data_IF_723893847270
#
_entry.id   IF_723893847270
#
_cell.length_a   1.000
_cell.length_b   1.000
_cell.length_c   1.000
_cell.angle_alpha   90.00
_cell.angle_beta   90.00
_cell.angle_gamma   90.00
#
_symmetry.space_group_name_H-M   'P 1'
#
loop_
_entity.id
_entity.type
_entity.pdbx_description
1 polymer ?
#
# COMPACT_ATOMS: atom_id res chain seq x y z
N UNK A 1 19.49 -9.53 12.19
CA UNK A 1 20.38 -10.13 11.91
C UNK A 1 20.47 -11.36 13.31
N UNK A 2 20.58 -12.84 13.18
CA UNK A 2 20.56 -13.46 13.69
C UNK A 2 21.90 -13.81 14.79
N UNK A 3 21.77 -13.57 15.86
CA UNK A 3 22.85 -13.54 16.95
C UNK A 3 23.40 -14.92 16.83
N UNK A 4 23.11 -16.08 15.93
CA UNK A 4 23.73 -17.03 15.52
C UNK A 4 24.71 -17.04 14.53
N UNK A 5 24.72 -16.16 14.11
CA UNK A 5 25.63 -16.38 12.31
C UNK A 5 26.63 -15.36 12.83
N UNK A 6 26.35 -14.34 13.85
CA UNK A 6 27.89 -13.61 14.74
C UNK A 6 28.43 -14.49 15.62
N UNK A 7 28.03 -15.67 16.02
CA UNK A 7 28.67 -16.85 17.38
C UNK A 7 29.01 -17.47 16.35
N UNK A 8 28.40 -18.11 15.14
CA UNK A 8 29.18 -18.41 14.28
C UNK A 8 30.43 -18.34 13.70
N UNK A 9 30.69 -17.00 13.07
CA UNK A 9 31.38 -16.35 12.60
C UNK A 9 32.64 -16.01 13.02
N UNK A 10 32.58 -16.00 14.50
CA UNK A 10 33.68 -15.38 16.00
C UNK A 10 34.13 -16.96 16.18
N UNK A 11 33.50 -17.82 16.43
CA UNK A 11 33.80 -19.39 16.42
C UNK A 11 34.77 -20.27 15.24
N UNK A 12 34.39 -19.79 13.92
CA UNK A 12 35.25 -19.91 12.64
C UNK A 12 36.39 -19.09 12.70
N UNK A 13 36.49 -18.14 13.22
CA UNK A 13 37.62 -17.12 13.11
C UNK A 13 38.78 -17.38 14.71
N UNK A 14 38.43 -18.42 15.63
CA UNK A 14 39.00 -18.83 17.04
C UNK A 14 39.72 -20.20 16.67
N UNK A 15 38.54 -21.01 15.69
CA UNK A 15 39.05 -22.55 15.47
C UNK A 15 40.31 -22.02 14.48
N UNK A 16 40.43 -21.05 13.42
CA UNK A 16 41.33 -21.01 12.39
C UNK A 16 42.43 -20.31 13.24
N UNK A 17 42.24 -19.55 14.05
CA UNK A 17 44.06 -19.49 15.14
C UNK A 17 44.22 -20.29 15.78
N UNK A 18 43.40 -20.72 16.42
CA UNK A 18 43.78 -22.24 17.78
C UNK A 18 44.45 -22.75 16.84
N UNK A 19 44.01 -23.34 15.54
CA UNK A 19 44.15 -24.78 14.67
C UNK A 19 45.73 -24.46 14.17
N UNK A 20 45.88 -23.25 13.69
CA UNK A 20 47.27 -22.92 13.20
C UNK A 20 48.36 -23.34 13.98
N UNK A 21 48.26 -22.56 15.72
CA UNK A 21 48.91 -22.93 16.47
C UNK A 21 49.31 -24.14 17.21
N UNK A 22 47.89 -24.85 17.25
CA UNK A 22 47.36 -26.13 17.51
C UNK A 22 48.61 -27.22 16.90
N UNK A 23 48.49 -26.83 15.34
CA UNK A 23 49.01 -27.67 14.22
C UNK A 23 50.75 -27.35 13.93
N UNK A 24 50.95 -26.33 14.53
CA UNK A 24 52.43 -25.98 14.77
C UNK A 24 52.97 -26.74 15.99
N UNK A 25 52.32 -27.20 17.32
CA UNK A 25 52.85 -27.18 18.43
C UNK A 25 53.12 -28.78 18.16
N UNK A 26 51.98 -29.02 17.78
CA UNK A 26 51.85 -31.15 17.43
C UNK A 26 53.11 -31.32 17.03
N UNK A 27 53.09 -30.60 15.44
CA UNK A 27 54.46 -30.72 14.77
C UNK A 27 56.06 -30.65 15.09
N UNK A 28 56.21 -29.56 15.79
CA UNK A 28 57.37 -29.45 15.71
C UNK A 28 57.50 -29.90 17.45
N UNK A 29 56.81 -30.07 18.73
CA UNK A 29 57.24 -30.37 19.78
C UNK A 29 56.85 -31.94 19.89
N UNK A 30 55.62 -32.38 19.36
CA UNK A 30 55.51 -34.09 19.55
C UNK A 30 55.66 -34.71 19.11
N UNK A 31 56.07 -34.19 17.72
CA UNK A 31 56.58 -35.63 16.29
C UNK A 31 58.20 -34.84 16.67
N UNK A 32 58.72 -34.13 16.61
CA UNK A 32 60.14 -33.39 15.89
C UNK A 32 60.74 -33.16 17.71
N UNK A 33 60.44 -33.42 18.57
CA UNK A 33 60.82 -33.39 19.93
C UNK A 33 61.75 -31.40 20.20
N UNK A 34 61.44 -30.93 19.38
CA UNK A 34 62.12 -29.74 19.61
C UNK A 34 61.63 -28.82 20.82
N UNK A 35 62.51 -27.85 21.57
CA UNK A 35 62.61 -27.09 22.56
C UNK A 35 62.22 -25.66 21.88
N UNK A 36 61.16 -25.06 23.65
CA UNK A 36 61.04 -23.60 22.71
C UNK A 36 62.09 -22.94 22.08
N UNK A 37 62.29 -22.24 21.56
CA UNK A 37 63.35 -21.00 21.53
C UNK A 37 62.80 -20.11 22.25
N UNK A 38 64.06 -19.66 23.01
CA UNK A 38 64.91 -18.43 23.86
C UNK A 38 64.67 -16.64 23.17
N UNK A 39 65.02 -17.12 21.87
CA UNK A 39 65.95 -16.35 20.89
C UNK A 39 64.06 -15.27 20.25
N UNK A 40 63.91 -13.76 20.73
CA UNK A 40 62.87 -13.33 20.29
C UNK A 40 62.43 -13.86 18.51
N UNK A 41 63.86 -13.26 17.82
CA UNK A 41 63.51 -13.61 16.50
C UNK A 41 62.86 -14.58 15.65
N UNK A 42 63.13 -15.51 16.21
CA UNK A 42 62.22 -16.99 15.47
C UNK A 42 61.11 -16.48 15.96
N UNK A 43 60.38 -16.15 17.12
CA UNK A 43 59.03 -16.44 17.62
C UNK A 43 58.42 -14.81 16.52
N UNK A 44 59.41 -13.86 16.27
CA UNK A 44 58.64 -12.64 14.99
C UNK A 44 59.00 -13.49 13.84
N UNK A 45 59.64 -14.41 12.99
CA UNK A 45 59.08 -15.16 12.47
C UNK A 45 58.16 -16.31 12.18
N UNK A 46 57.84 -17.00 13.65
CA UNK A 46 56.52 -17.59 13.38
C UNK A 46 55.32 -16.73 13.36
N UNK A 47 55.23 -15.46 13.80
CA UNK A 47 54.45 -14.35 13.90
C UNK A 47 54.39 -14.61 12.73
N UNK A 48 55.42 -14.01 11.65
CA UNK A 48 54.97 -13.63 9.91
C UNK A 48 54.48 -14.48 9.80
N UNK A 49 54.94 -16.03 9.91
CA UNK A 49 53.96 -17.23 9.31
C UNK A 49 52.75 -17.30 9.39
N UNK A 50 52.66 -17.53 10.81
CA UNK A 50 50.72 -17.18 11.26
C UNK A 50 50.22 -15.65 10.77
N UNK A 51 50.80 -15.07 10.54
CA UNK A 51 49.82 -13.80 10.25
C UNK A 51 49.78 -13.67 8.35
N UNK A 52 50.94 -14.40 7.72
CA UNK A 52 50.76 -14.77 6.37
C UNK A 52 49.73 -15.61 5.75
N UNK A 53 49.45 -16.96 7.27
CA UNK A 53 47.92 -17.62 7.18
C UNK A 53 46.36 -16.99 7.37
N UNK A 54 46.79 -15.86 8.73
CA UNK A 54 45.64 -15.84 9.10
C UNK A 54 45.21 -14.43 8.49
N UNK A 55 45.71 -13.62 8.11
CA UNK A 55 45.19 -12.72 7.32
C UNK A 55 44.56 -12.79 6.36
N UNK A 56 44.71 -13.12 5.28
CA UNK A 56 43.96 -14.08 3.95
C UNK A 56 42.50 -14.51 4.62
N UNK A 57 42.92 -15.38 5.18
CA UNK A 57 41.50 -16.47 5.85
C UNK A 57 40.57 -15.56 6.67
N UNK A 58 41.10 -14.34 7.36
CA UNK A 58 40.15 -13.28 8.27
C UNK A 58 39.59 -12.37 7.21
N UNK A 59 40.77 -11.99 5.79
CA UNK A 59 40.23 -11.18 5.09
C UNK A 59 38.98 -11.71 4.33
N UNK A 60 39.15 -12.69 3.88
CA UNK A 60 37.99 -14.08 3.42
C UNK A 60 36.45 -13.76 3.74
N UNK A 61 36.35 -14.44 5.02
CA UNK A 61 35.33 -14.39 6.57
C UNK A 61 34.81 -12.81 6.38
N UNK A 62 36.17 -11.37 6.28
CA UNK A 62 35.48 -9.84 6.29
C UNK A 62 34.55 -9.80 4.91
N UNK A 63 34.87 -10.08 3.63
CA UNK A 63 34.37 -10.39 2.39
C UNK A 63 33.09 -10.91 2.24
N UNK A 64 32.85 -12.34 2.85
CA UNK A 64 31.71 -13.16 2.80
C UNK A 64 30.90 -11.65 3.93
N UNK A 65 31.15 -11.37 5.24
CA UNK A 65 29.83 -11.13 5.85
C UNK A 65 29.60 -10.04 5.43
N UNK A 66 30.16 -8.99 4.22
CA UNK A 66 30.17 -7.75 3.69
C UNK A 66 29.29 -8.13 3.01
N UNK A 67 29.12 -9.40 1.83
CA UNK A 67 28.03 -9.32 1.19
C UNK A 67 26.73 -10.13 1.50
N UNK A 68 26.95 -11.11 2.41
CA UNK A 68 25.50 -11.81 3.99
C UNK A 68 25.03 -10.05 4.36
N UNK A 69 25.87 -9.22 4.60
CA UNK A 69 25.16 -8.02 5.42
C UNK A 69 24.05 -6.95 4.49
N UNK A 70 25.23 -6.98 3.10
CA UNK A 70 24.58 -5.94 2.15
C UNK A 70 23.43 -6.59 1.34
N UNK A 71 23.90 -7.94 1.27
CA UNK A 71 22.32 -8.90 0.76
C UNK A 71 20.84 -9.16 1.82
N UNK A 72 21.34 -8.64 3.05
CA UNK A 72 20.06 -8.28 4.28
C UNK A 72 20.10 -6.84 4.39
N UNK A 73 20.78 -5.87 3.99
CA UNK A 73 20.21 -4.37 4.07
C UNK A 73 19.67 -4.14 2.54
N UNK A 74 19.93 -5.12 1.86
CA UNK A 74 19.12 -4.54 0.50
C UNK A 74 17.34 -5.47 0.96
N UNK A 75 17.63 -6.36 1.12
CA UNK A 75 16.44 -6.82 1.66
C UNK A 75 15.06 -6.06 2.57
N UNK A 76 15.78 -5.46 3.68
CA UNK A 76 15.13 -4.47 4.75
C UNK A 76 14.77 -2.88 3.42
N UNK A 77 15.46 -2.27 2.57
CA UNK A 77 15.29 -1.40 1.89
C UNK A 77 14.59 -1.65 1.01
N UNK A 78 14.25 -3.06 0.56
CA UNK A 78 12.83 -3.46 -0.08
C UNK A 78 11.92 -3.25 0.73
N UNK A 79 11.61 -3.85 1.46
CA UNK A 79 10.43 -3.74 2.78
C UNK A 79 10.22 -2.41 3.54
N UNK A 80 11.48 -1.75 3.35
CA UNK A 80 11.62 0.01 3.94
C UNK A 80 10.28 0.46 2.94
N UNK A 81 10.52 0.76 1.84
CA UNK A 81 10.49 0.76 0.43
C UNK A 81 9.11 0.86 0.39
N UNK A 82 8.60 -0.41 0.51
CA UNK A 82 7.07 -0.97 0.83
C UNK A 82 6.48 -0.21 1.45
N UNK A 83 7.02 -0.18 2.52
CA UNK A 83 5.83 0.37 3.76
C UNK A 83 5.88 2.01 3.83
N UNK A 84 6.96 2.32 3.06
CA UNK A 84 6.61 4.07 2.45
C UNK A 84 5.78 3.99 1.38
N UNK A 85 5.56 3.44 0.87
CA UNK A 85 4.58 3.29 -0.46
C UNK A 85 3.41 3.21 0.39
N UNK A 86 2.83 2.08 1.18
CA UNK A 86 1.91 1.69 1.69
C UNK A 86 1.72 3.14 2.53
N UNK A 87 2.59 3.77 3.39
CA UNK A 87 1.99 5.03 3.79
C UNK A 87 1.61 6.09 2.92
N UNK A 88 2.50 6.71 2.40
CA UNK A 88 2.07 7.24 1.18
C UNK A 88 1.11 7.51 0.76
N UNK A 89 0.08 6.11 -0.07
CA UNK A 89 -0.57 6.14 -0.34
C UNK A 89 -2.29 5.91 0.90
N UNK A 90 -2.14 5.68 1.85
CA UNK A 90 -2.34 5.93 3.24
C UNK A 90 -3.06 7.51 3.10
N UNK A 91 -1.87 7.91 3.66
CA UNK A 91 -2.19 9.61 3.43
C UNK A 91 -2.58 10.09 2.40
N UNK A 92 -2.34 9.52 1.14
CA UNK A 92 -3.42 10.29 0.14
C UNK A 92 -4.34 9.85 0.07
N UNK A 93 -5.42 8.63 0.48
CA UNK A 93 -6.54 7.82 0.63
C UNK A 93 -7.01 8.85 1.78
N UNK A 94 -6.65 8.88 2.73
CA UNK A 94 -7.01 9.87 3.99
C UNK A 94 -7.63 11.15 3.61
N UNK A 95 -6.48 11.82 2.70
CA UNK A 95 -6.80 13.54 2.47
C UNK A 95 -7.89 13.68 1.62
N UNK A 96 -7.73 12.38 0.47
CA UNK A 96 -8.58 12.06 -0.24
C UNK A 96 -10.11 12.28 0.46
N UNK A 97 -10.10 11.83 1.26
CA UNK A 97 -11.47 11.06 1.81
C UNK A 97 -11.97 12.54 2.62
N UNK A 98 -10.97 12.68 3.72
CA UNK A 98 -11.26 14.05 4.14
C UNK A 98 -11.85 15.27 2.91
N UNK A 99 -10.84 15.81 1.85
CA UNK A 99 -11.61 16.71 1.12
C UNK A 99 -12.39 16.28 0.78
N UNK A 100 -12.98 15.20 0.39
CA UNK A 100 -14.59 14.88 -0.36
C UNK A 100 -15.55 15.40 0.72
N UNK A 101 -15.09 14.79 2.26
CA UNK A 101 -15.77 14.91 3.09
C UNK A 101 -16.64 16.57 3.41
N UNK A 102 -15.20 17.32 3.18
CA UNK A 102 -15.41 18.79 3.52
C UNK A 102 -16.42 19.05 2.42
N UNK A 103 -16.14 19.06 1.44
CA UNK A 103 -16.68 19.50 -0.01
C UNK A 103 -18.17 18.70 -0.12
N UNK A 104 -18.37 18.38 0.39
CA UNK A 104 -19.81 17.66 0.89
C UNK A 104 -20.71 18.22 1.55
N UNK A 105 -20.05 18.91 2.68
CA UNK A 105 -20.61 19.09 4.05
C UNK A 105 -20.42 20.90 3.22
N UNK A 106 -19.79 21.29 2.84
CA UNK A 106 -20.13 22.79 2.56
C UNK A 106 -20.63 23.13 1.31
N UNK A 107 -21.33 21.77 0.54
CA UNK A 107 -21.83 21.94 -0.65
C UNK A 107 -23.32 22.38 -0.38
N UNK A 108 -23.80 23.32 -1.33
CA UNK A 108 -25.11 23.83 -1.37
C UNK A 108 -25.49 23.97 -2.76
N UNK A 109 -26.98 23.50 -3.04
CA UNK A 109 -27.49 23.72 -4.30
C UNK A 109 -28.90 24.21 -3.97
N UNK A 110 -29.27 25.08 -4.93
CA UNK A 110 -30.74 25.73 -4.81
C UNK A 110 -31.80 24.15 -5.83
N UNK A 111 -32.70 24.66 -4.45
CA UNK A 111 -34.19 23.15 -4.94
C UNK A 111 -34.81 24.45 -6.02
N UNK A 112 -35.75 24.00 -7.01
CA UNK A 112 -36.83 24.57 -7.28
C UNK A 112 -37.56 25.76 -6.82
N UNK A 113 -37.94 25.19 -5.47
CA UNK A 113 -38.32 26.36 -4.01
C UNK A 113 -37.82 27.44 -4.06
N UNK A 114 -36.02 27.50 -4.46
CA UNK A 114 -35.61 28.48 -4.11
C UNK A 114 -34.74 28.37 -2.78
N UNK A 115 -35.08 27.44 -2.38
CA UNK A 115 -33.77 27.04 -0.85
C UNK A 115 -32.88 26.13 -0.91
N UNK A 116 -31.79 26.40 -0.48
CA UNK A 116 -30.52 26.28 -0.78
C UNK A 116 -30.63 24.98 0.22
N UNK A 117 -29.98 24.17 -0.55
CA UNK A 117 -30.05 22.38 -0.03
C UNK A 117 -28.87 21.74 0.09
N UNK A 118 -28.66 21.44 1.29
CA UNK A 118 -27.34 20.32 1.56
C UNK A 118 -27.54 19.25 1.08
N UNK A 119 -26.50 17.84 1.19
CA UNK A 119 -26.11 17.27 0.38
C UNK A 119 -27.80 16.40 0.87
N UNK A 120 -27.75 16.00 1.76
CA UNK A 120 -28.99 15.10 2.84
C UNK A 120 -29.58 15.21 2.21
N UNK A 121 -30.66 17.02 2.07
CA UNK A 121 -31.59 17.91 1.54
C UNK A 121 -31.80 17.24 0.35
N UNK A 122 -30.91 17.46 -0.61
CA UNK A 122 -30.69 17.24 -2.13
C UNK A 122 -31.09 15.73 -2.20
N UNK A 123 -30.68 14.93 -1.64
CA UNK A 123 -31.04 13.68 -2.12
C UNK A 123 -32.11 13.05 -1.89
N UNK A 124 -32.35 13.53 -0.60
CA UNK A 124 -33.82 13.03 -0.57
C UNK A 124 -34.92 14.08 -2.07
N UNK A 125 -34.90 15.23 -2.14
CA UNK A 125 -35.28 15.93 -3.63
C UNK A 125 -35.31 15.04 -4.74
N UNK A 126 -33.98 14.51 -4.81
CA UNK A 126 -33.38 13.98 -6.13
C UNK A 126 -34.11 12.75 -6.45
N UNK A 127 -34.09 12.10 -4.84
CA UNK A 127 -34.66 10.58 -4.55
C UNK A 127 -36.29 10.68 -5.51
N UNK A 128 -36.88 12.22 -4.50
CA UNK A 128 -38.46 11.92 -4.52
C UNK A 128 -38.50 12.25 -6.03
N UNK A 129 -37.57 13.19 -6.89
CA UNK A 129 -38.23 13.14 -8.31
C UNK A 129 -37.99 12.05 -9.01
N UNK A 130 -37.13 11.33 -9.02
CA UNK A 130 -36.60 9.96 -9.80
C UNK A 130 -37.36 9.26 -9.84
N UNK A 131 -37.64 8.64 -8.48
CA UNK A 131 -38.53 7.52 -8.07
C UNK A 131 -40.28 7.79 -8.03
N UNK A 132 -40.57 9.09 -7.64
CA UNK A 132 -42.35 9.20 -7.78
C UNK A 132 -42.80 9.93 -8.89
N UNK A 133 -41.64 10.48 -9.47
CA UNK A 133 -42.30 11.18 -10.95
C UNK A 133 -41.83 11.12 -11.98
N UNK A 134 -42.07 11.12 -13.00
CA UNK A 134 -41.96 11.09 -14.40
C UNK A 134 -41.25 12.50 -15.18
N UNK A 135 -41.59 13.33 -14.54
CA UNK A 135 -41.41 14.83 -14.81
C UNK A 135 -39.42 15.36 -14.11
N UNK A 136 -38.63 14.84 -14.96
CA UNK A 136 -36.90 14.74 -15.05
C UNK A 136 -35.90 16.00 -15.48
N UNK A 137 -37.67 17.11 -15.50
CA UNK A 137 -36.73 18.33 -16.52
C UNK A 137 -35.80 18.78 -15.26
N UNK A 138 -35.82 18.80 -13.42
CA UNK A 138 -34.90 19.18 -12.97
C UNK A 138 -33.56 18.68 -13.21
N UNK A 139 -33.83 17.36 -12.81
CA UNK A 139 -32.51 16.36 -13.35
C UNK A 139 -31.73 16.71 -14.29
N UNK A 140 -32.30 16.86 -15.12
CA UNK A 140 -31.90 17.05 -16.76
C UNK A 140 -31.45 18.59 -17.01
N UNK A 141 -31.51 19.54 -16.04
CA UNK A 141 -31.29 20.82 -16.16
C UNK A 141 -29.63 20.96 -15.82
N UNK A 142 -29.09 22.25 -16.78
CA UNK A 142 -27.54 22.42 -16.67
C UNK A 142 -27.03 22.39 -15.70
N UNK A 143 -27.96 23.77 -14.95
CA UNK A 143 -26.91 24.11 -13.64
C UNK A 143 -27.22 23.25 -12.94
N UNK A 144 -28.13 22.66 -12.12
CA UNK A 144 -27.80 21.26 -11.51
C UNK A 144 -27.05 20.10 -11.66
N UNK A 145 -26.94 19.68 -12.72
CA UNK A 145 -25.66 18.96 -13.37
C UNK A 145 -24.59 19.78 -13.16
N UNK A 146 -24.27 20.77 -13.57
CA UNK A 146 -22.97 21.39 -13.02
C UNK A 146 -22.88 21.78 -11.64
N UNK A 147 -23.73 21.58 -10.90
CA UNK A 147 -23.49 21.43 -9.43
C UNK A 147 -23.20 20.30 -8.54
N UNK A 148 -23.86 19.08 -9.24
CA UNK A 148 -23.67 17.87 -8.52
C UNK A 148 -22.20 16.89 -9.10
N UNK A 149 -22.02 17.37 -10.85
CA UNK A 149 -21.04 16.32 -11.48
C UNK A 149 -19.74 16.64 -10.65
N UNK A 150 -19.10 17.66 -10.32
CA UNK A 150 -18.09 18.14 -9.65
C UNK A 150 -18.03 17.00 -7.85
N UNK A 151 -19.45 16.80 -7.45
CA UNK A 151 -19.23 16.05 -6.17
C UNK A 151 -19.26 14.04 -6.48
N UNK A 152 -19.55 14.22 -7.64
CA UNK A 152 -19.52 12.79 -8.03
C UNK A 152 -18.30 12.60 -8.97
N UNK A 153 -17.65 13.88 -9.29
CA UNK A 153 -16.37 13.27 -9.67
C UNK A 153 -15.29 13.05 -8.88
N UNK A 154 -15.11 13.65 -7.70
CA UNK A 154 -14.83 13.96 -6.35
C UNK A 154 -14.26 12.10 -5.76
N UNK A 155 -15.74 11.71 -6.09
CA UNK A 155 -15.85 9.91 -5.71
C UNK A 155 -15.35 9.57 -6.40
N UNK A 156 -14.98 9.87 -8.08
CA UNK A 156 -14.73 8.96 -8.71
C UNK A 156 -13.19 8.49 -9.39
N UNK A 157 -12.79 10.36 -8.53
CA UNK A 157 -11.05 10.17 -8.15
C UNK A 157 -10.75 9.19 -7.24
N UNK A 158 -11.41 9.17 -6.50
CA UNK A 158 -10.78 7.94 -5.23
C UNK A 158 -10.93 6.38 -5.48
N UNK A 159 -12.17 6.02 -6.20
CA UNK A 159 -12.50 4.55 -6.85
C UNK A 159 -10.95 4.82 -7.86
N UNK A 160 -11.06 5.68 -8.66
CA UNK A 160 -9.82 5.52 -9.90
C UNK A 160 -8.29 5.04 -9.24
N UNK A 161 -8.52 6.43 -7.78
CA UNK A 161 -7.14 5.86 -7.10
C UNK A 161 -6.64 4.89 -6.26
N UNK A 162 -7.71 3.99 -5.93
CA UNK A 162 -7.71 2.93 -5.51
C UNK A 162 -7.37 1.62 -6.31
N UNK A 163 -7.72 1.82 -7.83
CA UNK A 163 -7.62 0.95 -8.99
C UNK A 163 -6.15 0.97 -9.46
N UNK A 164 -6.22 2.18 -9.66
CA UNK A 164 -4.76 2.17 -10.29
C UNK A 164 -3.81 1.77 -9.46
N UNK A 165 -3.81 2.70 -8.10
CA UNK A 165 -2.28 2.13 -7.10
C UNK A 165 -2.63 0.47 -7.26
N UNK A 166 -3.23 -0.69 -7.75
CA UNK A 166 -3.18 -1.97 -7.55
C UNK A 166 -1.57 -2.27 -8.66
N UNK A 167 -1.82 -1.55 -9.67
CA UNK A 167 -0.43 -1.78 -10.87
C UNK A 167 0.66 -1.71 -10.33
N UNK A 168 0.73 -0.58 -9.20
CA UNK A 168 2.17 -0.14 -8.84
C UNK A 168 2.47 -0.22 -7.30
N UNK A 169 1.72 0.50 -6.14
CA UNK A 169 2.08 0.82 -5.24
C UNK A 169 1.25 -0.69 -4.00
N UNK A 170 0.22 -1.34 -4.29
CA UNK A 170 -0.69 -2.11 -3.63
C UNK A 170 -1.04 -3.32 -4.21
N UNK A 171 -0.84 -4.15 -2.73
CA UNK A 171 -1.81 -5.64 -3.51
C UNK A 171 -2.86 -5.76 -3.40
N UNK A 172 -3.32 -6.44 -4.35
CA UNK A 172 -4.81 -6.42 -4.71
C UNK A 172 -5.85 -7.00 -3.16
N UNK A 173 -5.03 -7.43 -2.31
CA UNK A 173 -5.78 -7.81 -1.50
C UNK A 173 -5.95 -6.59 0.25
N UNK A 174 -5.49 -5.72 -0.72
CA UNK A 174 -5.06 -4.43 0.10
C UNK A 174 -6.37 -3.29 -0.55
N UNK A 175 -6.43 -3.53 -1.66
CA UNK A 175 -7.13 -2.21 -2.63
C UNK A 175 -8.46 -2.66 -2.09
N UNK A 176 -9.08 -3.96 -1.89
CA UNK A 176 -10.50 -4.68 -1.69
C UNK A 176 -10.72 -3.76 0.22
N UNK A 177 -9.58 -3.68 0.43
CA UNK A 177 -9.97 -2.70 1.88
C UNK A 177 -10.11 -1.46 1.51
N UNK A 178 -9.45 -0.67 0.78
CA UNK A 178 -9.36 0.41 0.47
C UNK A 178 -11.43 0.97 -0.14
N UNK A 179 -11.57 -0.08 -0.66
CA UNK A 179 -12.94 -0.25 -1.32
C UNK A 179 -13.88 -0.54 -0.21
N UNK A 180 -13.88 -1.36 0.52
CA UNK A 180 -14.62 -1.21 1.73
C UNK A 180 -14.31 0.18 2.44
N UNK A 181 -13.48 0.59 3.35
CA UNK A 181 -13.44 1.93 3.83
C UNK A 181 -13.64 3.18 3.09
N UNK A 182 -13.84 3.21 2.03
CA UNK A 182 -14.43 4.15 1.13
C UNK A 182 -15.78 4.38 1.04
N UNK A 183 -16.66 3.11 1.12
CA UNK A 183 -17.89 2.98 1.16
C UNK A 183 -18.53 3.38 2.68
N UNK A 184 -17.74 2.89 3.68
CA UNK A 184 -17.92 3.02 4.90
C UNK A 184 -17.58 4.17 5.77
N UNK A 185 -16.96 4.92 4.98
CA UNK A 185 -16.24 6.19 5.26
C UNK A 185 -16.78 7.57 4.69
N UNK A 186 -18.13 7.09 3.27
CA UNK A 186 -18.75 8.05 2.71
C UNK A 186 -20.10 8.29 3.59
N UNK A 187 -20.69 9.71 3.52
CA UNK A 187 -21.67 9.69 4.06
C UNK A 187 -22.72 8.89 3.50
N UNK A 188 -23.74 8.38 4.16
CA UNK A 188 -24.86 7.41 3.29
C UNK A 188 -25.70 8.34 2.24
N UNK A 189 -26.16 9.84 2.62
CA UNK A 189 -27.05 10.20 1.47
C UNK A 189 -26.19 11.07 0.24
N UNK A 190 -24.86 11.18 0.80
CA UNK A 190 -23.65 11.11 -0.02
C UNK A 190 -23.26 10.00 -1.28
N UNK A 191 -23.53 8.50 -0.48
CA UNK A 191 -23.58 7.65 -1.27
C UNK A 191 -24.83 7.28 -2.03
N UNK A 192 -25.57 7.20 -1.92
CA UNK A 192 -27.34 7.70 -2.39
C UNK A 192 -27.00 8.46 -3.50
N UNK A 193 -26.94 9.39 -3.56
CA UNK A 193 -26.58 10.66 -4.40
C UNK A 193 -25.41 10.08 -5.69
N UNK A 194 -24.12 9.82 -5.53
CA UNK A 194 -23.18 9.27 -5.89
C UNK A 194 -24.10 8.12 -6.85
N UNK A 195 -24.38 7.37 -5.84
CA UNK A 195 -25.08 6.35 -7.09
C UNK A 195 -25.56 6.64 -8.42
N UNK A 196 -27.18 6.72 -7.71
CA UNK A 196 -28.25 7.90 -8.19
C UNK A 196 -27.75 8.21 -9.82
N UNK A 197 -26.53 9.15 -9.52
CA UNK A 197 -26.68 9.85 -10.67
C UNK A 197 -25.34 9.26 -11.59
N UNK A 198 -24.57 7.79 -10.87
CA UNK A 198 -23.70 7.11 -11.64
C UNK A 198 -24.73 6.40 -12.53
N UNK A 199 -26.17 5.95 -11.96
CA UNK A 199 -26.73 4.78 -12.76
C UNK A 199 -27.87 5.43 -13.72
N UNK A 200 -27.92 6.55 -13.56
CA UNK A 200 -29.12 7.86 -14.27
C UNK A 200 -28.47 8.71 -15.47
N UNK A 201 -27.67 9.13 -15.08
CA UNK A 201 -26.94 9.54 -16.54
C UNK A 201 -26.06 8.51 -17.17
N UNK A 202 -26.15 8.82 -18.69
CA UNK A 202 -25.32 8.29 -19.96
C UNK A 202 -24.36 8.67 -20.12
N UNK A 203 -23.24 8.49 -20.60
CA UNK A 203 -22.09 9.34 -21.57
C UNK A 203 -20.88 9.69 -20.92
N UNK A 204 -21.34 9.68 -19.62
CA UNK A 204 -20.14 10.60 -18.97
C UNK A 204 -19.04 9.42 -18.23
N UNK A 205 -17.86 9.83 -18.55
CA UNK A 205 -16.45 8.83 -18.38
C UNK A 205 -16.61 8.43 -17.10
N UNK A 206 -16.58 9.29 -16.17
CA UNK A 206 -15.95 9.72 -14.53
C UNK A 206 -17.13 8.46 -14.05
N UNK A 207 -18.54 9.05 -14.72
CA UNK A 207 -19.52 7.75 -14.28
C UNK A 207 -19.29 6.20 -14.40
N UNK A 208 -19.23 6.09 -16.02
CA UNK A 208 -19.11 4.89 -16.68
C UNK A 208 -17.88 4.28 -16.24
N UNK A 209 -16.83 4.73 -15.15
CA UNK A 209 -15.65 4.11 -14.75
C UNK A 209 -15.85 3.23 -13.56
N UNK A 210 -16.94 4.21 -12.61
CA UNK A 210 -17.27 3.79 -11.21
C UNK A 210 -18.11 2.62 -11.56
N UNK A 211 -19.68 2.67 -12.41
CA UNK A 211 -19.92 1.56 -12.77
C UNK A 211 -19.26 0.33 -13.31
N UNK A 212 -18.27 0.07 -14.11
CA UNK A 212 -17.79 -0.24 -14.74
C UNK A 212 -16.55 -1.07 -13.49
N UNK A 213 -16.48 -0.42 -12.87
CA UNK A 213 -15.33 -0.92 -12.26
C UNK A 213 -15.94 -2.47 -10.89
N UNK A 214 -16.02 -3.67 -11.27
CA UNK A 214 -16.36 -5.09 -11.28
C UNK A 214 -15.89 -5.28 -9.03
N UNK A 215 -14.76 -4.73 -8.89
CA UNK A 215 -14.50 -5.15 -7.76
C UNK A 215 -14.74 -4.08 -6.91
N UNK A 216 -15.06 -2.73 -7.28
CA UNK A 216 -16.18 -1.52 -6.47
C UNK A 216 -17.56 -2.25 -6.39
N UNK A 217 -18.11 -2.90 -6.97
CA UNK A 217 -19.28 -2.93 -7.39
C UNK A 217 -19.74 -4.43 -6.21
N UNK A 218 -18.29 -5.56 -6.35
CA UNK A 218 -18.28 -6.15 -5.89
C UNK A 218 -18.71 -6.01 -4.47
N UNK A 219 -18.28 -4.89 -4.00
CA UNK A 219 -18.09 -4.55 -2.27
C UNK A 219 -19.32 -3.64 -1.92
N UNK A 220 -19.36 -2.92 -2.97
CA UNK A 220 -21.31 -2.45 -2.90
C UNK A 220 -21.97 -3.70 -2.39
N UNK A 221 -22.15 -4.45 -3.34
CA UNK A 221 -22.94 -5.44 -3.14
C UNK A 221 -23.07 -6.03 -1.56
N UNK A 222 -21.66 -6.57 -1.35
CA UNK A 222 -21.52 -7.23 -0.05
C UNK A 222 -21.61 -6.28 0.79
N UNK A 223 -21.31 -5.06 1.09
CA UNK A 223 -21.81 -3.81 2.07
C UNK A 223 -23.60 -3.48 2.31
N UNK A 224 -24.41 -4.11 1.00
CA UNK A 224 -25.68 -4.05 1.07
C UNK A 224 -25.98 -2.52 0.20
N UNK A 225 -25.48 -2.05 -0.91
CA UNK A 225 -25.73 -1.22 -1.68
C UNK A 225 -26.61 -1.65 -2.56
N UNK A 226 -26.18 -3.25 -3.08
CA UNK A 226 -27.41 -3.81 -4.16
C UNK A 226 -28.87 -3.39 -4.21
N UNK A 227 -29.31 -3.93 -3.58
CA UNK A 227 -30.70 -3.06 -3.53
C UNK A 227 -30.67 -2.02 -4.00
N UNK A 228 -30.52 -0.67 -3.20
CA UNK A 228 -30.61 0.34 -3.82
C UNK A 228 -30.09 0.38 -5.29
N UNK A 229 -28.95 -0.24 -5.78
CA UNK A 229 -28.40 0.50 -6.94
C UNK A 229 -29.07 -0.77 -7.80
N UNK A 230 -30.03 -1.84 -7.72
CA UNK A 230 -31.27 -2.60 -8.78
C UNK A 230 -32.20 -1.41 -8.70
N UNK A 231 -32.90 -1.64 -8.04
CA UNK A 231 -33.80 -0.26 -7.56
C UNK A 231 -33.84 1.01 -8.80
N UNK A 232 -32.62 1.70 -8.78
CA UNK A 232 -32.20 3.00 -9.36
C UNK A 232 -32.06 2.24 -10.41
N UNK A 233 -31.64 1.17 -11.15
CA UNK A 233 -31.32 0.38 -12.60
C UNK A 233 -33.01 -0.01 -13.45
N UNK A 234 -34.08 -0.66 -12.48
CA UNK A 234 -35.28 -1.01 -12.75
C UNK A 234 -35.97 0.12 -12.77
N UNK A 235 -35.94 1.59 -12.06
CA UNK A 235 -36.37 2.87 -12.14
C UNK A 235 -36.05 3.18 -13.70
N UNK A 236 -34.88 3.27 -14.16
CA UNK A 236 -34.31 4.16 -15.04
C UNK A 236 -35.04 3.06 -16.42
N UNK A 237 -34.64 1.91 -16.24
CA UNK A 237 -35.52 0.99 -17.35
C UNK A 237 -36.70 1.49 -18.19
N UNK A 238 -37.95 1.58 -16.79
CA UNK A 238 -39.29 2.19 -17.14
C UNK A 238 -39.39 3.58 -17.62
N UNK A 239 -38.04 4.53 -17.10
CA UNK A 239 -38.45 6.02 -17.40
C UNK A 239 -37.47 6.26 -19.39
N UNK A 240 -36.46 5.00 -19.33
CA UNK A 240 -35.76 5.35 -21.11
C UNK A 240 -37.03 4.46 -22.17
N UNK A 241 -37.79 3.99 -21.71
CA UNK A 241 -38.75 3.33 -22.48
C UNK A 241 -39.93 4.57 -22.97
#
# INVERSE_FOLDING_TARGET
MNKALWIAVFLLALIALLGVFFSYYYWFKLELGFHISKSPEVWGQFGDFAGGLINPILGFITVVILIITSLYQQKQYERLERREKNKIFDDRFYGMISYQRDFANDFKCKLPSGVDANVKELTIYVEGVFFDTDDHSYLNDDKFKDSIFPLVRGFYILVKMINESHNEEIEKKDADKYYEWLVNLTDYSLMRLVLLCVYYYDGISSFNYIKSNSAFIAKLSMIGWGDYIDEVKKRKLHIGN
#
